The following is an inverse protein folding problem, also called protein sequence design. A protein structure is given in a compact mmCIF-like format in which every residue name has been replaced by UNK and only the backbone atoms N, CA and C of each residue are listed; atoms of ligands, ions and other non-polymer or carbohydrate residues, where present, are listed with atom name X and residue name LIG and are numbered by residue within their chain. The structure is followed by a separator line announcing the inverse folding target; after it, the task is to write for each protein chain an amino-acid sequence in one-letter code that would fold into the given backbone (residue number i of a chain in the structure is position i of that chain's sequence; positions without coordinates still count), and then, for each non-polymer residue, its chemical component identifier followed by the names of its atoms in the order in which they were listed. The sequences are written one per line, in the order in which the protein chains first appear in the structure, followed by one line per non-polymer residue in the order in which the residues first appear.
data_IF_391509329373
#
_entry.id   IF_391509329373
#
_cell.length_a   1.000
_cell.length_b   1.000
_cell.length_c   1.000
_cell.angle_alpha   90.00
_cell.angle_beta   90.00
_cell.angle_gamma   90.00
#
_symmetry.space_group_name_H-M   'P 1'
#
loop_
_entity.id
_entity.type
_entity.pdbx_description
1 polymer ?
#
# COMPACT_ATOMS: atom_id res chain seq x y z
N UNK A 1 0.93 2.35 -15.20
CA UNK A 1 0.59 3.70 -15.95
C UNK A 1 1.20 4.94 -15.15
N UNK A 2 2.10 5.79 -15.91
CA UNK A 2 2.69 6.75 -14.95
C UNK A 2 1.99 7.79 -14.79
N UNK A 3 2.05 8.11 -13.62
CA UNK A 3 1.32 9.34 -12.62
C UNK A 3 0.80 10.34 -13.81
N UNK A 4 -0.37 10.59 -14.00
CA UNK A 4 -0.41 11.89 -14.88
C UNK A 4 -0.49 13.29 -13.68
N UNK A 5 0.59 13.71 -13.71
CA UNK A 5 1.00 14.39 -13.05
C UNK A 5 0.10 16.15 -12.86
N UNK A 6 -0.99 16.10 -13.97
CA UNK A 6 -2.19 17.35 -14.10
C UNK A 6 -3.27 17.15 -14.34
N UNK A 7 -3.73 15.85 -13.17
CA UNK A 7 -5.47 16.33 -13.32
C UNK A 7 -6.12 17.39 -12.40
N UNK A 8 -5.73 18.59 -12.76
CA UNK A 8 -6.04 19.86 -12.25
C UNK A 8 -8.01 19.61 -11.41
N UNK A 9 -7.95 19.31 -9.75
CA UNK A 9 -9.24 18.93 -9.84
C UNK A 9 -10.62 19.81 -10.46
N UNK A 10 -11.59 19.04 -11.02
CA UNK A 10 -12.48 20.00 -11.52
C UNK A 10 -13.72 19.78 -9.85
N UNK A 11 -14.51 20.74 -10.34
CA UNK A 11 -15.69 20.93 -9.30
C UNK A 11 -16.37 19.55 -9.03
N UNK A 12 -16.47 18.81 -9.92
CA UNK A 12 -17.59 17.27 -10.07
C UNK A 12 -16.31 16.22 -8.71
N UNK A 13 -15.45 16.80 -8.89
CA UNK A 13 -14.44 15.88 -7.69
C UNK A 13 -14.38 16.06 -6.48
N UNK A 14 -15.29 16.97 -6.14
CA UNK A 14 -15.30 17.34 -4.97
C UNK A 14 -17.19 17.27 -4.27
N UNK A 15 -17.37 16.76 -3.38
CA UNK A 15 -18.84 17.41 -2.80
C UNK A 15 -18.88 17.93 -0.91
N UNK A 16 -19.73 18.77 -0.71
CA UNK A 16 -20.01 19.12 0.50
C UNK A 16 -19.79 18.11 1.21
N UNK A 17 -19.41 19.01 2.94
CA UNK A 17 -19.00 18.06 3.67
C UNK A 17 -20.23 17.37 4.39
N UNK A 18 -21.92 18.25 4.07
CA UNK A 18 -23.42 17.61 4.26
C UNK A 18 -23.34 16.74 3.94
N UNK A 19 -23.00 16.45 2.17
CA UNK A 19 -23.18 15.53 0.89
C UNK A 19 -22.57 14.70 1.39
N UNK A 20 -21.22 14.85 1.49
CA UNK A 20 -20.54 13.78 1.99
C UNK A 20 -20.67 12.89 3.54
N UNK A 21 -21.12 13.58 5.00
CA UNK A 21 -22.03 13.19 5.71
C UNK A 21 -23.26 12.02 5.32
N UNK A 22 -23.83 12.65 4.17
CA UNK A 22 -25.37 12.08 4.28
C UNK A 22 -24.86 10.65 3.31
N UNK A 23 -23.84 10.75 2.77
CA UNK A 23 -23.34 9.38 2.05
C UNK A 23 -22.57 8.49 2.42
N UNK A 24 -22.80 8.69 3.85
CA UNK A 24 -21.64 8.39 5.01
C UNK A 24 -20.16 8.13 5.05
N UNK A 25 -19.88 9.15 4.18
CA UNK A 25 -17.96 9.76 4.86
C UNK A 25 -18.12 9.66 6.04
N UNK A 26 -16.89 9.36 6.62
CA UNK A 26 -16.38 9.31 7.60
C UNK A 26 -15.46 10.89 7.94
N UNK A 27 -16.21 12.04 8.44
CA UNK A 27 -15.54 13.45 8.43
C UNK A 27 -14.75 13.78 10.02
N UNK A 28 -14.14 14.01 10.46
CA UNK A 28 -13.48 13.77 11.58
C UNK A 28 -13.69 15.37 12.15
N UNK A 29 -13.78 15.74 13.30
CA UNK A 29 -14.47 16.33 13.97
C UNK A 29 -13.52 17.57 13.61
N UNK A 30 -12.46 17.51 13.60
CA UNK A 30 -11.23 19.45 12.85
C UNK A 30 -11.34 19.45 11.87
N UNK A 31 -11.81 18.70 10.75
CA UNK A 31 -11.65 18.62 9.40
C UNK A 31 -12.03 20.12 8.65
N UNK A 32 -13.61 20.63 9.65
CA UNK A 32 -13.84 21.77 9.11
C UNK A 32 -13.23 23.08 10.29
N UNK A 33 -12.22 22.73 11.82
CA UNK A 33 -11.90 23.89 12.29
C UNK A 33 -10.65 24.36 11.49
N UNK A 34 -10.06 23.44 10.47
CA UNK A 34 -8.94 24.33 9.88
C UNK A 34 -8.81 25.48 9.44
N UNK A 35 -7.86 26.58 9.22
CA UNK A 35 -8.21 27.19 8.55
C UNK A 35 -8.70 27.77 7.17
N UNK A 36 -10.14 28.43 6.92
CA UNK A 36 -11.19 28.27 6.05
C UNK A 36 -10.41 28.10 4.27
N UNK A 37 -9.13 28.46 4.72
CA UNK A 37 -8.65 28.70 3.45
C UNK A 37 -7.70 27.19 1.79
N UNK A 38 -7.77 26.21 3.53
CA UNK A 38 -7.35 25.02 3.50
C UNK A 38 -8.32 23.74 2.77
N UNK A 39 -10.10 23.85 3.58
CA UNK A 39 -10.91 22.94 2.99
C UNK A 39 -11.69 23.18 2.13
N UNK A 40 -11.65 24.65 1.21
CA UNK A 40 -12.42 25.39 0.64
C UNK A 40 -12.28 24.41 -1.03
N UNK A 41 -12.85 23.99 -1.68
CA UNK A 41 -13.19 23.93 -3.07
C UNK A 41 -12.84 25.04 -4.00
N UNK A 42 -12.13 24.75 -5.35
CA UNK A 42 -12.43 25.90 -6.24
C UNK A 42 -12.95 27.36 -6.33
N UNK A 43 -15.04 26.69 -5.62
CA UNK A 43 -15.75 27.53 -5.76
C UNK A 43 -15.61 28.48 -4.21
N UNK A 44 -14.88 28.17 -3.07
CA UNK A 44 -14.73 29.04 -1.95
C UNK A 44 -15.79 28.13 -1.02
N UNK A 45 -16.35 27.10 -1.60
CA UNK A 45 -17.03 26.26 -0.50
C UNK A 45 -16.27 24.71 0.26
N UNK A 46 -16.49 24.71 2.01
CA UNK A 46 -16.02 23.57 2.18
C UNK A 46 -16.66 22.65 1.45
N UNK A 47 -15.08 21.53 0.98
CA UNK A 47 -15.24 20.82 -0.15
C UNK A 47 -14.64 19.17 0.60
N UNK A 48 -14.94 18.43 0.63
CA UNK A 48 -14.02 16.91 0.53
C UNK A 48 -13.84 16.38 -1.09
N UNK A 49 -12.95 15.39 -1.15
CA UNK A 49 -12.85 14.70 -2.18
C UNK A 49 -14.09 13.50 -2.48
N UNK A 50 -14.38 13.38 -3.80
CA UNK A 50 -15.36 12.48 -3.69
C UNK A 50 -14.71 11.33 -3.86
N UNK A 51 -15.80 10.26 -3.49
CA UNK A 51 -14.58 8.80 -3.53
C UNK A 51 -15.65 7.84 -4.62
N UNK A 52 -15.11 7.60 -5.51
CA UNK A 52 -15.99 6.37 -6.46
C UNK A 52 -15.62 4.93 -5.90
N UNK A 53 -16.50 4.62 -5.17
CA UNK A 53 -16.81 3.18 -5.14
C UNK A 53 -17.42 1.75 -6.29
N UNK A 54 -17.65 2.31 -7.11
CA UNK A 54 -18.35 1.72 -8.25
C UNK A 54 -17.39 0.39 -8.12
N UNK A 55 -16.50 0.29 -8.65
CA UNK A 55 -15.60 -0.93 -9.23
C UNK A 55 -15.25 -1.55 -7.78
N UNK A 56 -14.92 -1.19 -6.56
CA UNK A 56 -14.99 -2.01 -5.32
C UNK A 56 -16.45 -2.52 -5.30
N UNK A 57 -17.24 -1.85 -5.12
CA UNK A 57 -18.79 -2.84 -4.87
C UNK A 57 -18.89 -3.86 -5.97
N UNK A 58 -18.59 -3.43 -7.09
CA UNK A 58 -18.76 -5.13 -8.26
C UNK A 58 -17.78 -5.87 -7.97
N UNK A 59 -16.86 -5.33 -7.60
CA UNK A 59 -15.57 -6.35 -7.41
C UNK A 59 -16.05 -7.28 -6.47
N UNK A 60 -16.13 -7.16 -4.99
CA UNK A 60 -16.84 -7.59 -3.90
C UNK A 60 -17.94 -8.25 -3.77
N UNK A 61 -19.21 -7.95 -4.47
CA UNK A 61 -20.23 -8.62 -5.16
C UNK A 61 -20.09 -9.72 -5.53
N UNK A 62 -18.94 -9.48 -6.80
CA UNK A 62 -18.42 -10.45 -7.48
C UNK A 62 -17.61 -12.17 -6.82
N UNK A 63 -16.76 -11.70 -5.79
CA UNK A 63 -16.23 -12.64 -4.73
C UNK A 63 -17.34 -13.08 -4.41
N UNK A 64 -18.13 -11.85 -2.80
CA UNK A 64 -19.14 -12.93 -2.57
C UNK A 64 -20.01 -13.81 -3.29
N UNK A 65 -20.03 -13.43 -3.78
CA UNK A 65 -21.79 -14.52 -5.16
C UNK A 65 -20.50 -15.65 -5.52
N UNK A 66 -18.73 -15.54 -5.17
CA UNK A 66 -18.27 -16.88 -6.09
C UNK A 66 -17.38 -17.34 -4.81
N UNK A 67 -17.87 -17.43 -3.78
CA UNK A 67 -16.88 -17.88 -2.56
C UNK A 67 -15.61 -17.26 -2.68
N UNK A 68 -14.95 -16.25 -3.12
CA UNK A 68 -13.81 -16.27 -3.44
C UNK A 68 -13.19 -15.03 -1.91
N UNK A 69 -12.10 -14.91 -1.42
CA UNK A 69 -11.50 -13.75 -0.78
C UNK A 69 -10.97 -12.56 -1.19
N UNK A 70 -11.13 -11.83 -1.16
CA UNK A 70 -10.41 -10.04 -1.62
C UNK A 70 -9.61 -10.04 -0.40
N UNK A 71 -8.22 -9.43 -0.77
CA UNK A 71 -7.37 -8.32 -0.69
C UNK A 71 -7.61 -6.98 -0.94
N UNK A 72 -7.77 -6.02 0.10
CA UNK A 72 -8.33 -4.69 -0.18
C UNK A 72 -6.34 -4.21 -0.87
N UNK A 73 -6.48 -3.88 -1.64
CA UNK A 73 -4.97 -2.88 -2.23
C UNK A 73 -5.32 -1.13 -2.55
N UNK A 74 -4.54 -0.33 -1.60
CA UNK A 74 -3.81 -0.10 -1.03
C UNK A 74 -4.71 1.49 -0.46
N UNK A 75 -4.83 1.05 0.96
CA UNK A 75 -5.10 2.68 1.40
C UNK A 75 -3.82 3.80 1.08
N UNK A 76 -2.90 3.39 1.65
CA UNK A 76 -1.48 4.53 1.45
C UNK A 76 -0.64 3.74 0.53
N UNK A 77 -0.68 5.19 -0.37
CA UNK A 77 0.74 4.35 -1.25
C UNK A 77 1.54 5.84 -1.87
N UNK A 78 2.57 5.91 -2.22
CA UNK A 78 3.29 7.35 -2.41
C UNK A 78 3.22 7.47 -3.91
N UNK A 79 2.47 6.35 -4.75
CA UNK A 79 2.13 6.37 -6.34
C UNK A 79 0.71 6.75 -6.44
N UNK A 80 -0.11 6.80 -7.24
CA UNK A 80 -1.44 7.01 -7.73
C UNK A 80 -2.28 7.87 -6.65
N UNK A 81 -1.68 8.52 -5.65
CA UNK A 81 -2.29 9.52 -4.89
C UNK A 81 -2.26 10.72 -5.47
N UNK A 82 -3.42 11.46 -6.29
CA UNK A 82 -3.66 12.54 -7.03
C UNK A 82 -2.80 13.79 -6.20
N UNK A 83 -2.22 14.63 -7.27
CA UNK A 83 -1.28 15.37 -6.55
C UNK A 83 -2.36 16.40 -5.71
N UNK A 84 -3.38 16.96 -6.14
CA UNK A 84 -4.16 18.26 -5.62
C UNK A 84 -4.38 17.49 -4.15
N UNK A 85 -4.39 16.36 -3.76
CA UNK A 85 -4.83 15.72 -2.10
C UNK A 85 -3.71 16.11 -1.26
N UNK A 86 -2.37 16.54 -1.68
CA UNK A 86 -1.32 17.42 -1.12
C UNK A 86 -1.32 18.39 -0.99
N UNK A 87 -2.19 19.09 -1.93
CA UNK A 87 -1.75 20.63 -1.92
C UNK A 87 -2.97 21.40 -1.26
N UNK A 88 -2.78 22.60 -0.99
CA UNK A 88 -3.40 23.76 0.03
C UNK A 88 -4.63 23.85 -1.28
N UNK A 89 -6.04 24.03 -0.29
CA UNK A 89 -6.90 24.18 -0.75
C UNK A 89 -7.44 22.94 -2.11
N UNK A 90 -6.55 22.26 -2.32
CA UNK A 90 -6.79 21.37 -3.36
C UNK A 90 -6.86 21.37 -4.68
N UNK A 91 -5.97 23.00 -4.37
CA UNK A 91 -5.40 23.12 -5.76
C UNK A 91 -4.17 23.18 -6.36
N UNK A 92 -3.95 22.60 -7.54
CA UNK A 92 -2.86 22.49 -8.38
C UNK A 92 -3.01 24.12 -8.86
N UNK A 93 -1.93 25.11 -8.36
CA UNK A 93 -1.60 26.22 -9.16
C UNK A 93 -0.22 25.43 -10.02
N UNK A 94 -0.24 26.25 -11.12
CA UNK A 94 0.74 25.97 -12.02
C UNK A 94 2.32 26.93 -11.28
N UNK A 95 2.97 26.66 -11.59
CA UNK A 95 4.01 27.41 -11.08
C UNK A 95 4.69 27.70 -9.51
N UNK A 96 3.38 27.24 -8.42
CA UNK A 96 3.50 27.16 -6.93
C UNK A 96 3.48 25.73 -6.34
N UNK A 97 4.19 25.44 -5.60
CA UNK A 97 4.21 24.61 -4.92
C UNK A 97 4.21 24.41 -3.21
N UNK A 98 3.02 24.54 -3.14
CA UNK A 98 2.42 24.71 -2.11
C UNK A 98 1.60 23.30 -1.62
N UNK A 99 2.50 22.53 -0.41
CA UNK A 99 1.93 21.27 0.10
C UNK A 99 0.80 22.02 1.27
N UNK A 100 -0.01 21.52 1.89
CA UNK A 100 -0.70 21.50 2.76
C UNK A 100 0.02 20.99 3.92
N UNK A 101 -0.31 21.78 5.29
CA UNK A 101 0.44 21.59 6.67
C UNK A 101 -0.04 20.52 6.64
N UNK A 102 1.12 19.48 7.46
CA UNK A 102 1.08 18.32 8.46
C UNK A 102 -0.34 18.04 9.37
N UNK A 103 -0.55 18.81 9.50
CA UNK A 103 -1.84 18.86 10.83
C UNK A 103 -3.08 18.90 9.79
N UNK A 104 -3.40 19.53 8.72
CA UNK A 104 -4.39 19.08 7.78
C UNK A 104 -4.09 18.34 6.97
N UNK A 105 -3.12 17.44 6.71
CA UNK A 105 -2.80 15.88 5.83
C UNK A 105 -3.21 15.28 7.05
N UNK A 106 -2.72 15.17 8.01
CA UNK A 106 -3.49 14.49 9.13
C UNK A 106 -5.10 13.74 9.36
N UNK A 107 -5.81 15.27 8.92
CA UNK A 107 -7.45 14.82 8.81
C UNK A 107 -7.61 14.39 7.36
N UNK A 108 -6.61 15.16 6.55
CA UNK A 108 -7.56 14.20 5.03
C UNK A 108 -6.81 12.64 5.05
N UNK A 109 -5.83 12.01 5.81
CA UNK A 109 -5.73 11.06 5.69
C UNK A 109 -6.45 10.34 6.81
N UNK A 110 -7.09 10.52 7.84
CA UNK A 110 -8.32 10.10 8.93
C UNK A 110 -9.41 10.10 8.01
N UNK A 111 -9.86 11.21 7.59
CA UNK A 111 -11.15 11.34 6.34
C UNK A 111 -11.27 10.02 5.20
N UNK A 112 -9.67 9.71 4.60
CA UNK A 112 -9.71 9.15 3.75
C UNK A 112 -9.66 7.33 4.00
N UNK A 113 -8.90 7.27 5.13
CA UNK A 113 -9.10 5.64 5.56
C UNK A 113 -10.36 5.24 6.55
N UNK A 114 -10.30 5.90 6.84
CA UNK A 114 -12.02 5.60 7.88
C UNK A 114 -13.17 5.56 6.92
N UNK A 115 -12.82 6.93 5.70
CA UNK A 115 -14.31 6.55 4.52
C UNK A 115 -14.41 5.58 3.74
N UNK A 116 -12.96 4.90 3.35
CA UNK A 116 -13.13 4.14 2.65
C UNK A 116 -13.02 2.62 3.25
N UNK A 117 -12.66 2.34 4.41
CA UNK A 117 -12.93 1.15 5.38
C UNK A 117 -14.31 1.14 5.46
N UNK A 118 -15.02 2.32 6.23
CA UNK A 118 -16.87 2.28 6.79
C UNK A 118 -17.47 1.80 5.51
N UNK A 119 -16.99 2.63 4.17
CA UNK A 119 -17.79 1.86 3.19
C UNK A 119 -17.47 0.23 2.53
N UNK A 120 -16.95 -0.01 2.44
CA UNK A 120 -15.99 -1.62 2.89
C UNK A 120 -16.89 -3.22 3.60
N UNK A 121 -16.43 -2.43 4.91
CA UNK A 121 -16.98 -3.12 6.01
C UNK A 121 -18.30 -2.98 5.84
N UNK A 122 -19.70 -1.91 5.52
CA UNK A 122 -20.55 -1.85 6.01
C UNK A 122 -21.41 -2.30 4.65
N UNK A 123 -20.57 -2.72 3.96
CA UNK A 123 -21.28 -3.94 2.63
C UNK A 123 -21.88 -4.72 3.07
N UNK A 124 -22.67 -5.05 2.01
CA UNK A 124 -23.45 -6.52 2.45
C UNK A 124 -22.70 -7.81 1.98
N UNK A 125 -21.62 -7.16 0.74
CA UNK A 125 -20.35 -8.61 0.68
C UNK A 125 -19.21 -8.20 1.29
N UNK A 126 -19.15 -7.41 2.81
CA UNK A 126 -17.71 -7.39 3.72
C UNK A 126 -17.06 -8.59 3.81
N UNK A 127 -17.95 -9.35 3.71
CA UNK A 127 -17.80 -11.10 3.98
C UNK A 127 -16.43 -11.81 3.39
N UNK A 128 -16.40 -11.20 2.33
CA UNK A 128 -15.55 -11.53 1.21
C UNK A 128 -14.29 -10.89 1.55
N UNK A 129 -14.03 -9.83 2.40
CA UNK A 129 -12.85 -9.45 2.76
C UNK A 129 -11.53 -9.94 4.14
N UNK A 130 -10.46 -10.50 3.01
CA UNK A 130 -9.67 -11.25 4.05
C UNK A 130 -8.87 -10.22 4.35
N UNK A 131 -7.63 -9.71 4.24
CA UNK A 131 -6.98 -8.53 4.54
C UNK A 131 -7.03 -7.30 3.64
N UNK A 132 -6.34 -6.08 4.19
CA UNK A 132 -6.32 -4.80 3.32
C UNK A 132 -4.34 -4.45 3.67
N UNK A 133 -3.98 -4.15 2.56
CA UNK A 133 -2.55 -3.54 2.07
C UNK A 133 -2.96 -2.14 2.72
N UNK A 134 -2.65 -1.55 4.13
CA UNK A 134 -3.00 -0.43 4.47
C UNK A 134 -2.05 0.43 3.90
N UNK A 135 -0.91 0.40 3.54
CA UNK A 135 0.33 0.98 3.74
C UNK A 135 0.98 0.22 2.74
N UNK A 136 1.41 0.38 1.39
CA UNK A 136 2.49 -0.25 0.34
C UNK A 136 3.39 0.76 -0.15
N UNK A 137 4.63 -0.08 0.21
CA UNK A 137 5.68 0.44 -0.18
C UNK A 137 6.51 1.97 0.24
N UNK A 138 6.32 1.87 1.58
CA UNK A 138 6.77 3.10 2.26
C UNK A 138 8.38 2.92 2.65
N UNK A 139 8.89 2.51 2.63
CA UNK A 139 10.22 1.75 3.21
C UNK A 139 10.66 2.26 1.61
N UNK A 140 10.26 2.06 1.22
CA UNK A 140 10.59 2.55 -0.91
C UNK A 140 10.29 3.93 -1.55
N UNK A 141 9.71 5.02 -0.92
CA UNK A 141 8.79 6.01 -0.76
C UNK A 141 9.95 7.18 -1.30
N UNK A 142 11.50 6.99 -0.98
CA UNK A 142 12.59 7.91 -1.03
C UNK A 142 13.30 6.93 -2.55
N UNK A 143 13.86 7.51 -3.02
CA UNK A 143 15.07 7.25 -3.96
C UNK A 143 16.21 8.37 -3.74
N UNK A 144 16.60 7.52 -2.68
CA UNK A 144 17.63 8.40 -1.62
C UNK A 144 18.64 8.67 -2.32
N UNK A 145 19.53 7.78 -3.10
CA UNK A 145 21.09 7.94 -3.38
C UNK A 145 20.54 8.83 -4.88
N UNK A 146 19.82 9.46 -5.32
CA UNK A 146 19.90 9.97 -7.01
C UNK A 146 19.54 11.34 -6.69
N UNK A 147 18.52 12.09 -6.06
CA UNK A 147 18.23 13.51 -5.77
C UNK A 147 17.29 13.70 -4.95
N UNK A 148 17.55 15.13 -3.97
CA UNK A 148 16.80 15.27 -3.02
C UNK A 148 14.96 16.14 -3.95
N UNK A 149 15.11 15.89 -5.39
CA UNK A 149 14.03 16.28 -6.52
C UNK A 149 13.10 15.12 -6.32
N UNK A 150 13.02 13.63 -5.56
CA UNK A 150 12.33 12.47 -5.76
C UNK A 150 11.89 11.65 -4.14
N UNK A 151 12.02 12.75 -3.90
CA UNK A 151 11.12 13.19 -2.47
C UNK A 151 9.57 13.09 -2.33
N UNK A 152 8.83 11.77 -1.97
CA UNK A 152 7.47 11.96 -1.95
C UNK A 152 6.39 13.00 -1.44
N UNK A 153 4.96 13.44 -1.81
CA UNK A 153 4.42 14.52 -1.57
C UNK A 153 4.06 14.05 -0.06
N UNK A 154 4.12 12.55 0.52
CA UNK A 154 4.19 12.27 2.04
C UNK A 154 5.72 12.74 2.79
N UNK A 155 6.49 12.28 1.75
CA UNK A 155 7.72 12.62 2.55
C UNK A 155 8.32 13.92 3.20
N UNK A 156 7.44 14.55 2.21
CA UNK A 156 7.75 16.19 2.23
C UNK A 156 6.95 16.76 3.22
N UNK A 157 6.08 16.34 3.19
CA UNK A 157 4.49 17.11 4.36
C UNK A 157 4.93 16.68 5.83
N UNK A 158 5.89 14.91 6.41
CA UNK A 158 5.99 14.15 6.83
C UNK A 158 7.13 14.62 7.81
N UNK A 159 8.11 14.94 6.68
CA UNK A 159 9.77 15.03 6.70
C UNK A 159 10.40 13.55 7.51
N UNK A 160 9.89 12.50 6.17
CA UNK A 160 10.02 11.06 6.42
C UNK A 160 11.89 10.64 6.05
N UNK A 161 12.20 11.86 5.42
CA UNK A 161 13.94 11.41 4.88
C UNK A 161 14.53 11.25 5.54
N UNK A 162 15.44 10.39 5.51
CA UNK A 162 16.28 9.77 6.90
C UNK A 162 17.57 9.33 5.85
N UNK A 163 18.82 10.08 5.57
CA UNK A 163 20.08 9.61 5.51
C UNK A 163 21.00 8.75 6.02
N UNK A 164 20.44 8.53 7.67
CA UNK A 164 21.28 7.36 8.05
C UNK A 164 20.17 6.04 8.18
N UNK A 165 19.52 6.05 7.84
CA UNK A 165 18.36 4.57 6.89
C UNK A 165 19.06 4.04 5.70
N UNK A 166 20.07 3.16 6.04
CA UNK A 166 20.60 2.17 5.00
C UNK A 166 19.55 1.82 3.85
N UNK A 167 19.74 1.65 2.63
CA UNK A 167 19.16 1.37 1.90
C UNK A 167 17.87 2.04 1.39
N UNK A 168 17.07 2.66 2.03
CA UNK A 168 15.99 3.45 2.22
C UNK A 168 15.69 4.79 2.22
N UNK A 169 16.56 5.43 2.91
CA UNK A 169 16.52 6.63 3.03
C UNK A 169 15.52 7.35 3.69
N UNK A 170 14.55 6.90 4.09
CA UNK A 170 13.42 7.17 5.15
C UNK A 170 12.98 6.60 6.44
N UNK A 171 12.91 7.14 7.11
CA UNK A 171 13.21 6.70 9.05
C UNK A 171 12.23 6.08 9.05
N UNK A 172 12.17 5.39 9.87
CA UNK A 172 11.65 3.87 9.82
C UNK A 172 10.41 4.12 11.49
N UNK A 173 10.40 5.70 11.15
CA UNK A 173 9.21 5.94 12.95
C UNK A 173 8.48 6.97 11.79
N UNK A 174 7.64 6.74 10.87
CA UNK A 174 7.01 7.35 10.06
C UNK A 174 5.25 7.82 10.98
N UNK A 175 5.11 8.79 11.24
CA UNK A 175 3.65 8.64 11.81
C UNK A 175 2.61 8.74 11.48
N UNK A 176 2.46 9.34 9.97
CA UNK A 176 1.49 8.86 9.18
C UNK A 176 1.00 7.55 8.78
N UNK A 177 2.20 6.90 9.03
CA UNK A 177 2.28 4.97 8.32
C UNK A 177 1.70 4.56 9.77
N UNK A 178 1.54 4.98 10.84
CA UNK A 178 1.15 4.45 12.44
C UNK A 178 0.12 5.06 12.21
N UNK A 179 -0.50 6.22 12.06
CA UNK A 179 -2.10 6.95 12.12
C UNK A 179 -2.67 5.91 11.05
N UNK A 180 -2.65 5.64 9.78
CA UNK A 180 -3.14 5.27 9.25
C UNK A 180 -3.44 3.59 9.14
N UNK A 181 -2.57 2.57 10.11
CA UNK A 181 -2.92 1.98 10.93
C UNK A 181 -4.11 1.68 11.78
N UNK A 182 -3.77 2.94 12.85
CA UNK A 182 -4.60 3.02 13.62
C UNK A 182 -6.18 3.14 13.18
N UNK A 183 -6.34 4.30 12.15
CA UNK A 183 -7.63 4.36 11.87
C UNK A 183 -8.19 3.67 10.68
N UNK A 184 -7.44 2.26 10.20
CA UNK A 184 -7.39 1.10 9.78
C UNK A 184 -8.39 0.56 10.84
N UNK A 185 -7.66 0.12 11.83
CA UNK A 185 -7.92 -0.63 12.98
C UNK A 185 -8.98 -0.33 13.53
N UNK A 186 -9.30 1.17 14.10
CA UNK A 186 -10.74 1.87 14.72
C UNK A 186 -11.52 1.10 13.59
N UNK A 187 -11.91 1.25 12.57
CA UNK A 187 -12.84 0.62 11.77
C UNK A 187 -13.27 -0.82 12.34
N UNK A 188 -12.11 -1.87 12.00
CA UNK A 188 -12.19 -2.94 12.07
C UNK A 188 -12.72 -3.17 13.52
N UNK A 189 -12.84 -2.60 14.42
CA UNK A 189 -12.99 -2.55 15.87
C UNK A 189 -14.59 -2.09 15.78
N UNK A 190 -14.83 -0.75 14.91
CA UNK A 190 -16.48 -0.29 14.84
C UNK A 190 -17.18 -1.52 14.53
N UNK A 191 -16.88 -2.47 13.34
CA UNK A 191 -17.46 -3.33 12.45
C UNK A 191 -17.23 -5.10 13.31
N UNK A 192 -16.89 -4.63 14.05
CA UNK A 192 -16.87 -6.45 14.64
C UNK A 192 -15.74 -7.05 13.67
N UNK A 193 -14.91 -6.16 13.09
CA UNK A 193 -14.07 -7.03 11.70
C UNK A 193 -12.52 -7.81 12.01
N UNK A 194 -12.38 -7.74 12.93
CA UNK A 194 -10.84 -8.27 13.40
C UNK A 194 -10.58 -9.51 13.03
N UNK A 195 -11.25 -10.25 12.18
CA UNK A 195 -10.19 -11.37 11.67
C UNK A 195 -9.73 -10.65 10.05
N UNK A 196 -10.43 -9.75 9.95
CA UNK A 196 -9.87 -9.23 8.53
C UNK A 196 -8.14 -8.67 9.07
N UNK A 197 -7.01 -8.79 8.17
CA UNK A 197 -5.64 -8.87 8.39
C UNK A 197 -5.45 -7.32 7.70
N UNK A 198 -4.60 -6.62 8.92
CA UNK A 198 -4.16 -4.92 8.40
C UNK A 198 -2.83 -5.65 7.91
N UNK A 199 -2.13 -5.19 6.54
CA UNK A 199 -0.95 -5.53 6.35
C UNK A 199 -0.02 -4.45 5.60
N UNK A 200 1.24 -4.38 6.14
CA UNK A 200 2.12 -3.50 5.49
C UNK A 200 3.04 -4.35 4.17
N UNK A 201 2.50 -3.68 3.29
CA UNK A 201 3.08 -4.56 1.56
C UNK A 201 4.29 -3.54 1.14
N UNK A 202 5.24 -4.56 0.72
CA UNK A 202 6.15 -3.94 -0.39
C UNK A 202 6.92 -5.14 -0.94
N UNK A 203 7.94 -4.39 -1.88
CA UNK A 203 8.84 -5.47 -2.83
C UNK A 203 9.95 -5.37 -2.14
N UNK A 204 11.02 -6.18 -2.41
CA UNK A 204 12.64 -6.19 -2.14
C UNK A 204 12.22 -6.55 -0.33
N UNK A 205 11.40 -7.60 -0.12
CA UNK A 205 11.37 -7.62 1.45
C UNK A 205 12.31 -8.21 1.96
N UNK A 206 13.22 -9.05 0.89
CA UNK A 206 14.28 -10.25 1.26
C UNK A 206 15.72 -9.48 1.28
N UNK A 207 15.65 -7.54 0.78
CA UNK A 207 16.89 -7.61 0.79
C UNK A 207 17.45 -7.00 2.59
N UNK A 208 15.93 -6.47 2.83
CA UNK A 208 16.08 -5.67 4.51
C UNK A 208 15.24 -6.33 5.17
N UNK A 209 14.73 -7.62 5.96
CA UNK A 209 13.63 -7.31 6.68
C UNK A 209 13.83 -7.34 8.00
N UNK A 210 14.81 -6.90 8.77
CA UNK A 210 14.58 -6.14 9.63
C UNK A 210 14.11 -4.81 9.81
N UNK A 211 14.82 -4.01 8.40
CA UNK A 211 14.04 -2.94 8.62
C UNK A 211 12.43 -2.59 8.48
N UNK A 212 12.22 -3.29 8.15
CA UNK A 212 10.97 -3.87 8.04
C UNK A 212 9.71 -4.50 9.45
N UNK A 213 10.98 -5.32 10.01
CA UNK A 213 10.23 -5.72 11.38
C UNK A 213 10.27 -3.98 12.28
N UNK A 214 11.42 -3.20 12.14
CA UNK A 214 11.04 -2.44 12.69
C UNK A 214 10.55 -1.36 12.86
N UNK A 215 9.71 -1.11 11.31
CA UNK A 215 8.94 -0.45 11.13
C UNK A 215 7.35 -0.82 11.58
N UNK A 216 7.64 -2.11 11.60
CA UNK A 216 6.11 -3.10 11.63
C UNK A 216 5.93 -3.01 13.60
N UNK A 217 6.97 -3.08 14.17
CA UNK A 217 7.22 -2.75 15.45
C UNK A 217 6.70 -1.92 15.80
N UNK A 218 7.10 -0.36 15.40
CA UNK A 218 7.42 1.17 15.47
C UNK A 218 5.41 1.20 15.09
N UNK A 219 4.79 0.56 14.23
CA UNK A 219 3.39 0.65 13.66
C UNK A 219 3.07 0.24 14.96
N UNK A 220 2.73 -1.26 15.72
CA UNK A 220 2.61 -1.76 16.76
C UNK A 220 2.86 -1.22 18.15
N UNK A 221 3.61 0.05 18.66
CA UNK A 221 4.18 0.49 19.87
C UNK A 221 3.19 0.89 20.71
N UNK A 222 2.26 1.27 20.16
CA UNK A 222 0.82 1.82 21.30
C UNK A 222 0.05 0.20 21.05
N UNK A 223 -0.16 -0.38 20.88
CA UNK A 223 -0.75 -1.79 20.65
C UNK A 223 -1.30 -2.18 18.90
N UNK A 224 -1.29 -3.37 18.93
CA UNK A 224 -1.41 -4.54 17.87
C UNK A 224 -2.39 -3.84 16.74
N UNK A 225 -1.77 -3.23 15.65
CA UNK A 225 -3.02 -2.83 14.03
C UNK A 225 -1.99 -3.18 13.17
N UNK A 226 -1.13 -3.59 13.16
CA UNK A 226 -0.55 -4.27 12.17
C UNK A 226 -0.35 -5.66 12.29
N UNK A 227 -0.64 -6.71 11.16
CA UNK A 227 -1.50 -8.01 11.40
C UNK A 227 -0.17 -8.86 10.55
N UNK A 228 0.10 -8.43 10.20
CA UNK A 228 1.13 -8.94 9.17
C UNK A 228 2.33 -8.23 7.75
N UNK A 229 2.91 -8.77 7.35
CA UNK A 229 3.89 -8.13 6.13
C UNK A 229 3.34 -8.83 4.70
N UNK A 230 3.69 -8.04 3.54
CA UNK A 230 2.96 -8.28 2.58
C UNK A 230 4.24 -8.54 1.29
N UNK A 231 4.85 -9.26 1.23
CA UNK A 231 6.10 -9.57 0.31
C UNK A 231 5.08 -9.33 -1.03
N UNK A 232 5.56 -8.33 -1.94
CA UNK A 232 5.25 -8.50 -3.21
C UNK A 232 6.07 -9.34 -4.25
N UNK A 233 6.98 -9.85 -3.92
CA UNK A 233 7.80 -10.87 -4.71
C UNK A 233 7.73 -10.72 -6.01
N UNK A 234 8.53 -9.41 -6.82
CA UNK A 234 8.26 -9.07 -8.15
C UNK A 234 10.17 -9.40 -8.13
N UNK A 235 9.99 -10.93 -8.52
CA UNK A 235 11.18 -11.31 -8.75
C UNK A 235 11.54 -11.39 -10.20
N UNK A 236 13.28 -11.37 -10.23
CA UNK A 236 13.78 -11.44 -12.07
C UNK A 236 15.04 -12.38 -11.68
N UNK A 237 14.87 -13.73 -12.42
CA UNK A 237 15.98 -14.57 -12.33
C UNK A 237 16.86 -14.44 -12.94
N UNK A 238 17.31 -13.45 -13.34
CA UNK A 238 18.75 -13.22 -13.58
C UNK A 238 19.62 -12.38 -12.75
N UNK A 239 18.52 -11.80 -12.06
CA UNK A 239 19.12 -11.16 -10.69
C UNK A 239 19.53 -11.83 -9.58
N UNK A 240 20.79 -11.68 -8.94
CA UNK A 240 21.08 -12.48 -7.76
C UNK A 240 20.97 -12.13 -6.34
N UNK A 241 20.43 -10.97 -6.37
CA UNK A 241 19.25 -10.28 -5.04
C UNK A 241 18.42 -11.29 -5.39
N UNK A 242 17.72 -11.14 -6.41
CA UNK A 242 16.11 -12.17 -6.30
C UNK A 242 16.90 -13.66 -5.91
N UNK A 243 17.60 -14.32 -5.87
CA UNK A 243 17.86 -15.43 -5.49
C UNK A 243 17.45 -16.49 -4.56
N UNK A 244 16.63 -17.45 -4.81
CA UNK A 244 15.48 -18.63 -4.32
C UNK A 244 16.52 -18.61 -2.35
N UNK A 245 17.47 -18.79 -2.54
CA UNK A 245 19.15 -18.70 -0.93
C UNK A 245 18.11 -17.21 -0.54
N UNK A 246 18.27 -16.40 -1.03
CA UNK A 246 17.91 -15.06 -0.56
C UNK A 246 16.68 -15.18 -0.23
N UNK A 247 15.80 -15.43 -0.42
CA UNK A 247 14.30 -15.05 -0.36
C UNK A 247 14.26 -16.23 1.24
N UNK A 248 14.61 -17.48 0.62
CA UNK A 248 14.51 -18.64 1.86
C UNK A 248 14.99 -17.80 3.15
N UNK A 249 16.36 -17.28 3.00
CA UNK A 249 16.72 -16.79 3.90
C UNK A 249 15.61 -15.22 5.12
N UNK A 250 15.37 -14.87 3.97
CA UNK A 250 14.73 -13.64 4.72
C UNK A 250 13.05 -14.24 4.61
N UNK A 251 12.11 -15.41 4.75
CA UNK A 251 10.94 -15.90 5.43
C UNK A 251 11.70 -16.89 6.64
N UNK A 252 12.62 -17.38 6.65
CA UNK A 252 13.58 -17.77 8.09
C UNK A 252 13.58 -16.83 9.00
N UNK A 253 14.34 -15.33 8.53
CA UNK A 253 14.28 -14.53 9.36
C UNK A 253 13.13 -13.61 9.87
N UNK A 254 11.80 -13.55 9.07
CA UNK A 254 10.54 -13.45 10.24
C UNK A 254 10.36 -14.63 10.93
N UNK A 255 10.41 -15.69 10.34
CA UNK A 255 9.80 -16.70 10.64
C UNK A 255 10.10 -17.07 12.42
N UNK A 256 11.72 -16.66 12.78
CA UNK A 256 12.37 -16.30 13.84
C UNK A 256 12.56 -15.22 14.69
N UNK A 257 11.85 -13.63 13.95
CA UNK A 257 11.75 -12.81 14.70
C UNK A 257 10.16 -11.91 14.88
N UNK A 258 9.67 -12.76 13.73
CA UNK A 258 8.53 -11.91 14.00
C UNK A 258 7.47 -12.77 13.91
N UNK A 259 7.21 -13.77 14.95
CA UNK A 259 6.55 -15.49 14.32
C UNK A 259 4.67 -15.30 14.52
N UNK A 260 4.36 -14.29 15.45
CA UNK A 260 3.67 -13.75 15.51
C UNK A 260 2.29 -12.85 14.30
N UNK A 261 3.18 -12.58 13.07
CA UNK A 261 3.11 -11.79 12.18
C UNK A 261 2.66 -12.01 11.29
N UNK A 262 1.51 -12.28 10.16
CA UNK A 262 1.45 -13.15 9.05
C UNK A 262 2.42 -13.10 7.61
N UNK A 263 2.86 -13.64 7.30
CA UNK A 263 3.72 -13.09 5.95
C UNK A 263 2.52 -13.53 4.67
N UNK A 264 2.27 -12.85 3.92
CA UNK A 264 1.73 -12.68 2.67
C UNK A 264 2.33 -12.61 1.48
N UNK A 265 2.65 -13.66 0.80
CA UNK A 265 3.32 -13.46 -0.90
C UNK A 265 2.08 -12.83 -1.52
N UNK A 266 2.33 -11.86 -1.89
CA UNK A 266 1.03 -10.83 -2.74
C UNK A 266 0.92 -10.40 -4.18
N UNK A 267 2.19 -10.50 -4.39
CA UNK A 267 1.91 -10.41 -5.54
C UNK A 267 3.29 -10.95 -7.05
N UNK A 268 3.46 -12.24 -6.61
CA UNK A 268 4.29 -12.88 -7.00
C UNK A 268 4.83 -13.28 -8.90
N UNK A 269 5.43 -12.45 -8.65
CA UNK A 269 5.66 -13.03 -10.18
C UNK A 269 7.61 -12.92 -10.63
N UNK A 270 7.64 -13.57 -11.49
CA UNK A 270 9.32 -13.55 -12.03
C UNK A 270 9.45 -13.36 -13.21
N UNK A 271 10.17 -12.16 -13.59
CA UNK A 271 10.62 -11.23 -15.13
C UNK A 271 11.78 -12.33 -15.31
N UNK A 272 11.36 -13.08 -16.93
CA UNK A 272 12.70 -13.52 -17.33
C UNK A 272 13.33 -12.56 -18.30
N UNK A 273 14.65 -12.12 -17.88
CA UNK A 273 14.91 -11.17 -19.15
C UNK A 273 16.38 -12.23 -19.76
N UNK A 274 15.82 -12.57 -21.26
CA UNK A 274 16.91 -13.26 -21.72
C UNK A 274 17.60 -12.67 -22.72
N UNK A 275 19.04 -12.96 -22.71
CA UNK A 275 19.74 -12.40 -23.34
C UNK A 275 20.40 -12.82 -24.64
N UNK A 276 21.41 -12.17 -25.78
CA UNK A 276 22.09 -13.42 -26.63
C UNK A 276 23.13 -14.22 -25.79
N UNK A 277 24.10 -13.71 -24.94
CA UNK A 277 25.24 -14.27 -24.00
C UNK A 277 24.14 -15.13 -22.94
N UNK A 278 23.03 -15.23 -22.32
CA UNK A 278 22.19 -15.68 -21.53
C UNK A 278 21.21 -16.13 -21.75
N UNK A 279 20.93 -16.96 -23.27
CA UNK A 279 19.01 -17.28 -23.50
C UNK A 279 19.04 -17.90 -22.25
N UNK A 280 17.66 -17.59 -21.86
CA UNK A 280 16.65 -18.55 -20.81
C UNK A 280 15.43 -18.84 -21.68
N UNK A 281 15.17 -19.88 -21.12
CA UNK A 281 14.05 -20.57 -21.43
C UNK A 281 12.48 -20.73 -20.49
N UNK A 282 11.76 -21.21 -21.26
CA UNK A 282 10.28 -21.59 -20.09
C UNK A 282 10.56 -22.45 -18.99
N UNK A 283 12.06 -23.49 -19.21
CA UNK A 283 11.69 -24.34 -17.96
C UNK A 283 13.11 -23.64 -17.19
N UNK A 284 14.07 -22.89 -17.31
CA UNK A 284 14.78 -22.23 -16.45
C UNK A 284 13.58 -21.33 -15.61
N UNK A 285 12.66 -20.73 -15.99
CA UNK A 285 11.48 -19.65 -15.44
C UNK A 285 10.75 -20.75 -14.46
N UNK A 286 10.29 -21.74 -14.72
CA UNK A 286 10.16 -22.85 -14.03
C UNK A 286 10.57 -23.34 -13.05
N UNK A 287 11.66 -23.55 -13.38
CA UNK A 287 12.65 -24.63 -12.30
C UNK A 287 12.74 -23.07 -11.01
N UNK A 288 12.94 -21.70 -11.54
CA UNK A 288 13.36 -20.70 -10.39
C UNK A 288 11.44 -20.80 -9.42
N UNK A 289 10.59 -20.91 -9.95
CA UNK A 289 9.21 -20.83 -9.25
C UNK A 289 9.46 -22.11 -8.64
N UNK A 290 10.02 -23.01 -8.89
CA UNK A 290 9.84 -24.65 -8.18
C UNK A 290 11.11 -24.20 -6.82
N UNK A 291 12.15 -23.12 -6.91
CA UNK A 291 12.69 -23.16 -5.94
C UNK A 291 12.13 -21.83 -4.77
N UNK A 292 11.57 -21.55 -5.50
CA UNK A 292 10.83 -20.19 -4.71
C UNK A 292 9.67 -20.83 -3.49
N UNK A 293 8.92 -21.46 -4.63
CA UNK A 293 8.12 -22.56 -4.33
C UNK A 293 8.21 -23.67 -3.12
N UNK A 294 9.42 -24.09 -3.24
CA UNK A 294 10.03 -24.84 -2.10
C UNK A 294 10.51 -24.09 -1.06
N UNK A 295 10.92 -22.94 -1.09
CA UNK A 295 11.19 -22.26 -0.12
C UNK A 295 10.22 -21.53 0.82
N UNK A 296 9.07 -21.47 -0.05
CA UNK A 296 7.49 -21.03 0.59
C UNK A 296 7.45 -22.43 1.68
N UNK A 297 7.26 -23.21 1.20
CA UNK A 297 6.41 -24.85 1.98
C UNK A 297 7.37 -25.04 2.64
N UNK A 298 8.59 -25.10 2.93
CA UNK A 298 9.94 -25.55 3.42
C UNK A 298 9.87 -24.72 4.83
N UNK A 299 9.46 -23.20 4.74
CA UNK A 299 9.98 -22.14 5.91
C UNK A 299 8.43 -22.45 6.42
N UNK A 300 6.78 -22.80 5.65
CA UNK A 300 5.75 -22.93 6.30
C UNK A 300 5.58 -24.37 7.54
N UNK A 301 6.35 -25.40 6.81
CA UNK A 301 6.47 -26.56 7.27
C UNK A 301 7.64 -26.58 8.90
N UNK A 302 8.79 -25.97 8.71
CA UNK A 302 9.27 -25.58 9.71
C UNK A 302 8.29 -24.32 10.85
N UNK A 303 7.42 -24.00 10.37
CA UNK A 303 6.48 -23.19 11.68
C UNK A 303 5.89 -21.59 11.41
N UNK A 304 6.89 -21.59 9.68
CA UNK A 304 6.25 -20.02 9.46
C UNK A 304 4.90 -19.44 9.13
N UNK A 305 4.36 -18.55 9.52
CA UNK A 305 3.45 -18.15 9.84
C UNK A 305 2.70 -17.85 7.82
N UNK A 306 2.93 -18.37 7.17
CA UNK A 306 2.24 -17.94 5.69
C UNK A 306 1.15 -18.59 5.77
N UNK A 307 0.62 -17.12 5.39
CA UNK A 307 -1.43 -17.41 4.89
C UNK A 307 -1.94 -17.40 4.17
N UNK A 308 -0.85 -16.59 2.50
CA UNK A 308 -1.31 -16.53 1.49
C UNK A 308 -0.22 -16.38 0.15
N UNK A 309 -0.68 -16.92 -0.89
CA UNK A 309 0.41 -16.73 -1.67
C UNK A 309 -0.48 -16.44 -3.41
N UNK A 310 -0.20 -15.15 -4.12
CA UNK A 310 -1.04 -14.31 -4.85
C UNK A 310 0.10 -14.41 -5.88
N UNK A 311 -0.37 -14.96 -7.51
CA UNK A 311 -0.14 -14.30 -8.71
C UNK A 311 -0.02 -13.06 -9.07
N UNK A 312 0.88 -11.98 -9.49
CA UNK A 312 -0.02 -10.87 -9.90
C UNK A 312 -0.43 -10.86 -11.31
N UNK A 313 -0.59 -12.06 -12.07
CA UNK A 313 -1.42 -11.23 -13.42
C UNK A 313 -2.03 -13.03 -13.98
N UNK A 314 -2.24 -13.31 -14.19
CA UNK A 314 -3.05 -14.12 -15.22
C UNK A 314 -2.67 -15.04 -16.23
N UNK A 315 -1.84 -14.02 -16.72
CA UNK A 315 -1.23 -14.48 -17.97
C UNK A 315 0.00 -13.20 -18.40
N UNK A 316 1.12 -12.96 -19.57
CA UNK A 316 1.50 -12.35 -19.97
C UNK A 316 1.32 -10.84 -20.79
N UNK A 317 0.01 -11.22 -21.31
CA UNK A 317 -0.49 -10.09 -21.85
C UNK A 317 -1.32 -9.23 -20.97
N UNK A 318 -1.59 -9.37 -20.10
CA UNK A 318 -2.02 -8.69 -18.72
C UNK A 318 -1.36 -8.06 -17.62
N UNK A 319 -0.42 -8.46 -17.97
CA UNK A 319 0.95 -8.23 -16.62
C UNK A 319 1.32 -6.70 -16.54
N UNK A 320 1.92 -6.53 -15.80
CA UNK A 320 2.31 -4.75 -15.89
C UNK A 320 4.03 -5.02 -16.52
N UNK A 321 4.48 -6.05 -16.65
CA UNK A 321 6.02 -6.03 -16.90
C UNK A 321 5.61 -6.11 -18.85
N UNK A 322 6.42 -5.83 -19.24
CA UNK A 322 6.53 -5.17 -20.75
C UNK A 322 6.85 -6.69 -21.49
N UNK A 323 5.74 -6.82 -22.36
CA UNK A 323 6.03 -8.00 -23.21
C UNK A 323 7.36 -8.82 -23.55
N UNK A 324 8.10 -8.23 -24.28
CA UNK A 324 9.67 -8.22 -23.84
C UNK A 324 10.42 -9.17 -22.56
N UNK A 325 10.05 -8.89 -21.29
CA UNK A 325 9.76 -9.18 -20.54
C UNK A 325 8.83 -10.59 -19.38
N UNK A 326 8.51 -11.79 -20.39
CA UNK A 326 7.46 -12.62 -19.87
C UNK A 326 7.79 -12.96 -18.04
N UNK A 327 6.43 -12.81 -17.48
CA UNK A 327 6.29 -13.32 -16.55
C UNK A 327 6.21 -15.04 -15.59
#
# INVERSE_FOLDING_TARGET
MKPTDEVSADKTDFITVEDAKSMGYIIPDNYTSYDDNRFKSATGEYAVPRLNFDNVDKLMKAAHENGVKLRGHTLVWHQQTPKYFFQQNYKITTGQKYNTSKECMDTRLEFYVKTVMNHVLSSEYADCLYSYDVVNEYLHSANAEKDSKNITYWGLIYGTYDKSVKDHGVTLRPSYVKDAFKYAHEMLVKYDRLDVKLIYNDYNCYQNPENIIHLVDYINSDGKVCDGIGMQSHLDITDSFHSATNYAKALEYFRLNCPDLEIQITELDATMVSTEDKPLTDEDQAAYYDQIMNAILTNKKNGGNITALIIWSLYDGVSWRPAKFPC
#
